data_IF_783435528387
#
_entry.id   IF_783435528387
#
_cell.length_a   1.000
_cell.length_b   1.000
_cell.length_c   1.000
_cell.angle_alpha   90.00
_cell.angle_beta   90.00
_cell.angle_gamma   90.00
#
_symmetry.space_group_name_H-M   'P 1'
#
loop_
_entity.id
_entity.type
_entity.pdbx_description
1 polymer ?
#
# COMPACT_ATOMS: atom_id res chain seq x y z
N UNK A 1 -63.13 5.34 -15.53
CA UNK A 1 -62.80 5.54 -13.92
C UNK A 1 -61.67 4.31 -14.04
N UNK A 2 -60.69 5.17 -13.41
CA UNK A 2 -59.59 4.36 -12.07
C UNK A 2 -58.79 3.22 -13.17
N UNK A 3 -57.49 3.68 -13.49
CA UNK A 3 -56.46 2.89 -13.43
C UNK A 3 -55.76 1.96 -12.41
N UNK A 4 -54.96 1.21 -12.27
CA UNK A 4 -54.19 0.45 -11.33
C UNK A 4 -53.18 -0.18 -12.37
N UNK A 5 -51.59 0.25 -12.30
CA UNK A 5 -50.92 -0.25 -12.70
C UNK A 5 -50.38 -0.78 -11.17
N UNK A 6 -50.59 -2.39 -10.86
CA UNK A 6 -49.41 -2.56 -9.97
C UNK A 6 -48.05 -2.89 -10.24
N UNK A 7 -47.21 -1.93 -10.09
CA UNK A 7 -45.46 -2.48 -9.88
C UNK A 7 -45.33 -2.93 -8.69
N UNK A 8 -45.09 -4.19 -9.30
CA UNK A 8 -44.29 -5.51 -8.09
C UNK A 8 -43.16 -4.73 -7.63
N UNK A 9 -42.85 -4.39 -6.68
CA UNK A 9 -41.34 -3.89 -6.02
C UNK A 9 -41.31 -5.27 -5.48
N UNK A 10 -39.93 -5.95 -6.24
CA UNK A 10 -39.13 -6.82 -5.54
C UNK A 10 -38.08 -6.29 -4.74
N UNK A 11 -39.23 -6.47 -3.73
CA UNK A 11 -37.97 -6.09 -2.21
C UNK A 11 -36.64 -6.98 -2.63
N UNK A 12 -35.55 -6.41 -2.92
CA UNK A 12 -33.73 -7.34 -2.66
C UNK A 12 -33.91 -7.54 -0.98
N UNK A 13 -33.75 -8.84 -0.69
CA UNK A 13 -33.37 -8.49 0.33
C UNK A 13 -31.82 -8.06 0.85
N UNK A 14 -31.62 -7.05 0.85
CA UNK A 14 -30.85 -5.81 1.94
C UNK A 14 -30.04 -6.84 2.43
N UNK A 15 -28.83 -7.90 2.15
CA UNK A 15 -28.31 -8.22 3.37
C UNK A 15 -27.23 -7.26 3.93
N UNK A 16 -27.06 -7.34 5.22
CA UNK A 16 -26.58 -6.18 5.94
C UNK A 16 -25.14 -5.91 5.25
N UNK A 17 -24.31 -5.45 5.01
CA UNK A 17 -22.88 -4.90 4.62
C UNK A 17 -22.23 -5.56 5.98
N UNK A 18 -21.17 -6.42 5.44
CA UNK A 18 -20.65 -7.35 6.41
C UNK A 18 -19.12 -6.53 6.08
N UNK A 19 -18.59 -5.85 7.05
CA UNK A 19 -17.42 -5.23 7.13
C UNK A 19 -16.84 -5.77 7.67
N UNK A 20 -15.62 -6.90 7.22
CA UNK A 20 -14.32 -7.14 8.30
C UNK A 20 -12.91 -6.29 8.05
N UNK A 21 -12.64 -5.90 8.95
CA UNK A 21 -11.63 -5.21 10.03
C UNK A 21 -9.85 -6.52 10.20
N UNK A 22 -9.04 -6.15 9.51
CA UNK A 22 -8.23 -6.92 9.30
C UNK A 22 -7.11 -6.02 10.29
N UNK A 23 -6.50 -6.74 11.21
CA UNK A 23 -5.48 -6.07 11.71
C UNK A 23 -3.99 -6.37 11.51
N UNK A 24 -3.72 -5.46 10.87
CA UNK A 24 -2.23 -5.66 9.92
C UNK A 24 -1.23 -6.39 11.13
N UNK A 25 -0.97 -5.27 12.25
CA UNK A 25 0.10 -6.29 13.07
C UNK A 25 -0.45 -7.79 13.86
N UNK A 26 -1.42 -8.31 13.89
CA UNK A 26 -1.73 -9.57 14.52
C UNK A 26 -2.26 -10.53 13.58
N UNK A 27 -2.43 -9.91 12.57
CA UNK A 27 -3.12 -10.85 11.60
C UNK A 27 -4.70 -10.93 11.88
N UNK A 28 -5.11 -10.68 13.26
CA UNK A 28 -6.64 -10.64 13.52
C UNK A 28 -7.69 -10.27 12.17
N UNK A 29 -8.58 -10.88 11.79
CA UNK A 29 -9.74 -10.20 11.56
C UNK A 29 -10.94 -10.41 12.71
N UNK A 30 -11.70 -8.94 12.41
CA UNK A 30 -12.84 -8.79 13.06
C UNK A 30 -14.17 -8.39 12.19
N UNK A 31 -14.72 -9.45 12.07
CA UNK A 31 -16.26 -8.40 11.57
C UNK A 31 -16.74 -8.03 12.10
N UNK A 32 -17.50 -6.85 11.33
CA UNK A 32 -18.34 -5.85 12.20
C UNK A 32 -19.63 -5.92 11.23
N UNK A 33 -20.70 -5.60 11.25
CA UNK A 33 -20.95 -5.84 12.96
C UNK A 33 -21.70 -6.97 13.39
N UNK A 34 -21.64 -6.73 14.66
CA UNK A 34 -21.44 -8.45 15.04
C UNK A 34 -23.67 -8.46 15.34
N UNK A 35 -24.06 -8.89 14.29
CA UNK A 35 -25.40 -9.66 14.33
C UNK A 35 -26.61 -8.53 14.71
N UNK A 36 -26.39 -7.34 15.55
CA UNK A 36 -27.85 -6.57 15.62
C UNK A 36 -26.99 -5.26 15.71
N UNK A 37 -26.41 -4.39 15.08
CA UNK A 37 -26.57 -3.04 14.88
C UNK A 37 -26.49 -2.94 12.95
N UNK A 38 -27.87 -2.24 12.80
CA UNK A 38 -27.41 -1.92 11.09
C UNK A 38 -26.89 -0.21 11.09
N UNK A 39 -25.70 -0.76 10.18
CA UNK A 39 -25.04 0.55 9.81
C UNK A 39 -25.39 0.89 8.71
N UNK A 40 -25.79 2.57 9.38
CA UNK A 40 -26.50 3.59 8.24
C UNK A 40 -24.74 3.78 7.52
N UNK A 41 -25.36 4.63 6.57
CA UNK A 41 -24.19 5.39 5.69
C UNK A 41 -24.02 6.80 6.24
N UNK A 42 -24.57 7.29 7.10
CA UNK A 42 -23.71 7.68 8.29
C UNK A 42 -23.16 7.84 9.40
N UNK A 43 -23.07 6.16 9.48
CA UNK A 43 -21.92 6.23 10.90
C UNK A 43 -20.66 6.18 10.29
N UNK A 44 -19.66 6.65 11.18
CA UNK A 44 -18.33 7.32 10.89
C UNK A 44 -17.40 6.05 11.52
N UNK A 45 -16.16 6.35 10.74
CA UNK A 45 -15.63 5.46 11.14
C UNK A 45 -15.00 5.09 12.60
N UNK A 46 -14.95 6.04 13.39
CA UNK A 46 -14.52 6.33 15.03
C UNK A 46 -15.63 5.40 14.91
N UNK A 47 -17.29 5.46 15.04
CA UNK A 47 -18.06 4.36 15.83
C UNK A 47 -18.08 2.97 15.52
N UNK A 48 -17.71 2.95 13.98
CA UNK A 48 -17.49 1.44 13.89
C UNK A 48 -16.48 0.66 14.00
N UNK A 49 -15.37 1.49 14.55
CA UNK A 49 -14.47 1.10 15.56
C UNK A 49 -14.44 0.75 16.77
N UNK A 50 -15.14 2.02 17.53
CA UNK A 50 -15.62 1.54 18.90
C UNK A 50 -15.95 0.46 19.40
N UNK A 51 -16.96 -0.65 18.80
CA UNK A 51 -17.05 -1.92 19.70
C UNK A 51 -15.71 -2.71 19.50
N UNK A 52 -14.58 -2.97 18.48
CA UNK A 52 -13.13 -3.31 19.00
C UNK A 52 -12.27 -2.43 19.41
N UNK A 53 -12.38 -1.11 19.51
CA UNK A 53 -11.82 -0.42 20.26
C UNK A 53 -10.93 -0.93 21.38
N UNK A 54 -11.33 -1.50 22.57
CA UNK A 54 -11.27 -2.26 23.72
C UNK A 54 -9.73 -3.28 23.54
N UNK A 55 -10.11 -3.79 22.07
CA UNK A 55 -8.88 -4.79 21.62
C UNK A 55 -7.92 -4.37 20.63
N UNK A 56 -8.14 -3.16 20.42
CA UNK A 56 -7.30 -2.22 19.61
C UNK A 56 -5.89 -1.23 20.66
N UNK A 57 -4.75 -1.79 19.93
CA UNK A 57 -3.86 -1.13 20.68
C UNK A 57 -4.04 0.67 20.73
N UNK A 58 -3.40 0.95 22.15
CA UNK A 58 -3.45 2.81 21.86
C UNK A 58 -3.11 3.48 21.41
N UNK A 59 -1.66 3.15 20.65
CA UNK A 59 -0.74 3.91 19.44
C UNK A 59 -1.65 4.04 17.94
N UNK A 60 -2.61 2.95 17.74
CA UNK A 60 -3.46 2.48 16.86
C UNK A 60 -4.43 3.46 16.62
N UNK A 61 -5.55 4.15 17.88
CA UNK A 61 -6.10 5.04 18.62
C UNK A 61 -5.56 6.60 17.69
N UNK A 62 -4.50 6.64 18.05
CA UNK A 62 -3.63 7.91 17.98
C UNK A 62 -3.04 8.30 16.77
N UNK A 63 -2.55 7.03 15.99
CA UNK A 63 -2.29 7.94 15.15
C UNK A 63 -2.11 6.51 14.16
N UNK A 64 -2.83 5.59 13.94
CA UNK A 64 -3.53 4.50 13.08
C UNK A 64 -3.19 4.79 12.02
N UNK A 65 -3.44 4.21 10.60
CA UNK A 65 -3.82 4.92 9.34
C UNK A 65 -4.85 3.45 8.92
N UNK A 66 -5.78 3.29 8.70
CA UNK A 66 -6.64 2.48 7.70
C UNK A 66 -6.90 2.58 6.44
N UNK A 67 -6.73 1.27 5.80
CA UNK A 67 -6.57 1.32 4.75
C UNK A 67 -7.77 0.66 4.30
N UNK A 68 -8.14 1.17 2.92
CA UNK A 68 -9.52 0.50 2.58
C UNK A 68 -9.17 0.65 0.40
N UNK A 69 -9.03 -0.26 0.11
CA UNK A 69 -8.78 -0.21 -1.27
C UNK A 69 -7.26 0.23 -1.77
N UNK A 70 -7.24 1.99 -1.96
CA UNK A 70 -6.20 2.83 -2.42
C UNK A 70 -6.24 3.86 -1.82
N UNK A 71 -7.20 4.05 -0.49
CA UNK A 71 -7.40 5.09 0.11
C UNK A 71 -6.87 4.83 1.40
N UNK A 72 -5.72 5.68 1.58
CA UNK A 72 -5.28 5.92 3.40
C UNK A 72 -6.19 6.69 3.90
N UNK A 73 -6.43 6.41 5.54
CA UNK A 73 -7.35 7.26 6.06
C UNK A 73 -6.41 7.80 7.47
N UNK A 74 -6.09 8.02 8.07
CA UNK A 74 -5.63 8.45 9.38
C UNK A 74 -6.32 8.61 10.39
N UNK A 75 -6.33 8.25 11.61
CA UNK A 75 -6.70 8.11 12.82
C UNK A 75 -7.48 9.70 12.92
N UNK A 76 -7.11 10.57 12.68
CA UNK A 76 -7.34 12.16 13.38
C UNK A 76 -8.79 12.27 11.97
N UNK A 77 -8.90 11.37 10.58
CA UNK A 77 -9.77 11.12 9.99
C UNK A 77 -11.21 10.26 10.00
N UNK A 78 -10.68 9.61 10.85
CA UNK A 78 -11.69 8.86 11.31
C UNK A 78 -13.35 9.05 11.92
N UNK A 79 -13.31 10.43 12.60
CA UNK A 79 -14.36 10.60 13.16
C UNK A 79 -15.27 11.82 11.74
N UNK A 80 -14.50 11.80 11.24
CA UNK A 80 -14.93 13.07 9.60
C UNK A 80 -15.22 12.00 8.59
N UNK A 81 -14.48 10.59 8.44
CA UNK A 81 -14.85 9.78 7.18
C UNK A 81 -16.32 9.10 7.57
N UNK A 82 -17.10 9.17 7.11
CA UNK A 82 -18.32 8.11 7.15
C UNK A 82 -18.65 7.08 5.97
N UNK A 83 -18.96 5.87 6.28
CA UNK A 83 -18.69 4.71 5.78
C UNK A 83 -19.30 5.26 3.51
N UNK A 84 -20.76 6.18 3.79
CA UNK A 84 -21.15 7.40 2.71
C UNK A 84 -19.74 7.59 1.78
N UNK A 85 -19.03 8.17 2.15
CA UNK A 85 -17.63 8.84 1.53
C UNK A 85 -16.69 7.58 0.82
N UNK A 86 -16.81 6.81 1.60
CA UNK A 86 -15.71 5.66 0.91
C UNK A 86 -16.31 5.01 0.18
N UNK A 87 -17.42 5.19 0.22
CA UNK A 87 -18.15 4.25 -1.13
C UNK A 87 -18.37 2.50 -0.73
N UNK A 88 -18.80 2.67 0.53
CA UNK A 88 -19.13 1.48 1.59
C UNK A 88 -20.39 1.27 1.86
N UNK A 89 -21.30 1.16 0.01
CA UNK A 89 -22.86 1.13 -0.22
C UNK A 89 -22.93 -0.20 -0.09
N UNK A 90 -24.32 -0.22 0.18
CA UNK A 90 -25.22 -1.29 0.38
C UNK A 90 -25.31 -2.58 -1.05
N UNK A 91 -24.19 -2.08 -1.89
CA UNK A 91 -24.30 -3.12 -2.75
C UNK A 91 -23.32 -4.22 -2.70
N UNK A 92 -23.91 -5.32 -2.50
CA UNK A 92 -23.72 -6.51 -2.28
C UNK A 92 -21.97 -7.03 -2.58
N UNK A 93 -21.43 -6.90 -1.29
CA UNK A 93 -20.02 -6.98 -1.45
C UNK A 93 -19.56 -7.05 0.52
N UNK A 94 -18.97 -7.76 0.65
CA UNK A 94 -17.91 -8.26 1.79
C UNK A 94 -17.10 -7.07 2.11
N UNK A 95 -16.39 -6.26 2.80
CA UNK A 95 -15.61 -4.63 2.42
C UNK A 95 -14.84 -4.98 3.52
N UNK A 96 -13.17 -5.46 3.47
CA UNK A 96 -12.19 -5.42 4.00
C UNK A 96 -11.45 -4.20 4.35
N UNK A 97 -11.51 -3.67 5.59
CA UNK A 97 -10.52 -2.56 5.93
C UNK A 97 -9.34 -3.49 6.96
N UNK A 98 -7.85 -2.54 6.33
CA UNK A 98 -7.14 -2.90 6.95
C UNK A 98 -6.42 -2.05 7.95
N UNK A 99 -6.52 -2.23 9.52
CA UNK A 99 -5.41 -1.39 10.33
C UNK A 99 -4.65 -1.65 10.30
N UNK A 100 -3.38 -0.60 10.43
CA UNK A 100 -2.29 -0.40 10.18
C UNK A 100 -1.74 0.87 10.97
N UNK A 101 -0.44 -0.04 11.82
CA UNK A 101 0.10 0.96 12.76
C UNK A 101 0.98 1.75 12.30
N UNK A 102 0.74 3.08 12.68
CA UNK A 102 2.04 4.05 12.19
C UNK A 102 3.38 3.14 12.28
N UNK A 103 3.82 2.98 10.95
CA UNK A 103 5.45 2.20 11.29
C UNK A 103 5.94 3.81 10.79
N UNK A 104 6.51 4.15 11.59
CA UNK A 104 7.32 5.92 11.63
C UNK A 104 8.51 5.72 12.13
N UNK A 105 9.58 5.12 11.21
CA UNK A 105 10.63 6.66 11.64
C UNK A 105 9.97 8.18 11.13
N UNK A 106 10.39 9.23 11.81
CA UNK A 106 8.96 9.78 11.71
C UNK A 106 9.74 11.03 10.76
N UNK A 107 8.90 11.83 10.04
CA UNK A 107 9.19 13.08 9.04
C UNK A 107 9.83 14.15 9.81
N UNK A 108 11.04 14.09 9.59
CA UNK A 108 12.08 15.23 9.95
C UNK A 108 11.46 16.66 9.78
N UNK A 109 10.67 17.24 10.78
CA UNK A 109 9.85 18.43 10.53
C UNK A 109 10.91 19.44 9.98
N UNK A 110 10.06 20.21 9.13
CA UNK A 110 10.88 21.67 8.75
C UNK A 110 11.67 22.35 10.07
N UNK A 111 12.89 22.14 9.68
CA UNK A 111 13.96 23.84 10.07
C UNK A 111 14.93 24.10 9.23
N UNK A 112 15.06 24.80 8.70
CA UNK A 112 16.26 25.07 7.62
C UNK A 112 17.63 25.58 8.25
N UNK A 113 18.27 26.30 8.01
CA UNK A 113 19.20 25.84 6.96
C UNK A 113 21.33 25.57 7.99
N UNK A 114 22.10 24.73 6.74
CA UNK A 114 23.52 25.20 7.30
C UNK A 114 24.33 23.67 6.71
N UNK A 115 24.43 24.18 5.40
CA UNK A 115 25.84 24.19 4.73
C UNK A 115 27.04 23.20 5.19
N UNK A 116 27.81 22.37 4.78
CA UNK A 116 28.40 22.79 3.45
C UNK A 116 28.51 21.46 2.51
N UNK A 117 28.96 21.49 1.51
CA UNK A 117 29.44 20.98 0.07
C UNK A 117 30.11 19.30 0.37
N UNK A 118 29.85 18.86 -1.57
CA UNK A 118 30.56 19.06 -2.21
C UNK A 118 29.95 18.94 -3.69
N UNK A 119 29.78 19.57 -4.65
CA UNK A 119 30.75 19.69 -6.07
C UNK A 119 29.11 19.54 -6.94
N UNK A 120 29.72 20.42 -8.16
CA UNK A 120 28.94 20.69 -9.45
C UNK A 120 29.01 19.37 -10.18
N UNK A 121 27.91 19.16 -11.15
CA UNK A 121 27.92 19.03 -12.52
C UNK A 121 26.62 18.89 -13.04
N UNK A 122 25.77 19.11 -14.17
CA UNK A 122 24.44 18.64 -14.57
C UNK A 122 24.43 17.40 -15.46
N UNK A 123 23.20 16.78 -15.48
CA UNK A 123 23.20 15.89 -16.40
C UNK A 123 23.33 14.03 -15.67
N UNK A 124 21.98 13.54 -14.81
CA UNK A 124 21.44 12.72 -15.12
C UNK A 124 20.69 12.42 -13.94
N UNK A 125 19.47 11.97 -13.95
CA UNK A 125 18.29 11.72 -13.03
C UNK A 125 18.93 11.24 -11.50
N UNK A 126 18.73 11.51 -10.94
CA UNK A 126 19.26 10.56 -9.30
C UNK A 126 18.29 10.20 -8.39
N UNK A 127 17.69 9.07 -9.54
CA UNK A 127 17.53 8.51 -8.51
C UNK A 127 17.54 7.52 -7.39
N UNK A 128 17.60 7.11 -6.05
CA UNK A 128 18.19 6.82 -5.37
C UNK A 128 17.78 5.22 -5.29
N UNK A 129 18.45 4.28 -4.48
CA UNK A 129 18.38 2.75 -4.45
C UNK A 129 16.86 3.11 -3.78
N UNK A 130 17.10 3.68 -2.87
CA UNK A 130 15.44 3.47 -2.37
C UNK A 130 14.46 3.70 -2.76
N UNK A 131 14.30 4.46 -3.54
CA UNK A 131 13.24 5.56 -4.73
C UNK A 131 13.29 4.56 -5.47
N UNK A 132 14.05 3.75 -6.09
CA UNK A 132 14.03 2.49 -7.09
C UNK A 132 13.21 1.58 -6.49
N UNK A 133 13.49 1.09 -5.25
CA UNK A 133 12.82 0.03 -4.29
C UNK A 133 11.51 0.28 -4.52
N UNK A 134 10.71 1.42 -3.39
CA UNK A 134 9.27 2.15 -3.68
C UNK A 134 8.93 2.24 -5.24
N UNK A 135 9.31 2.50 -6.32
CA UNK A 135 8.86 2.89 -7.48
C UNK A 135 8.64 0.73 -7.74
N UNK A 136 9.48 -0.08 -7.75
CA UNK A 136 8.63 -1.28 -8.33
C UNK A 136 8.30 -1.78 -7.02
N UNK A 137 7.82 -1.87 -5.97
CA UNK A 137 6.71 -2.13 -4.84
C UNK A 137 5.61 -1.79 -5.25
N UNK A 138 5.46 0.06 -6.10
CA UNK A 138 4.65 0.79 -6.45
C UNK A 138 3.79 0.36 -8.03
N UNK A 139 4.28 -0.06 -8.24
CA UNK A 139 4.51 -0.24 -9.88
C UNK A 139 4.25 -1.67 -10.50
N UNK A 140 4.18 -2.57 -9.69
CA UNK A 140 4.14 -4.17 -9.70
C UNK A 140 3.30 -4.74 -9.23
N UNK A 141 3.07 -6.11 -9.74
CA UNK A 141 2.07 -7.28 -8.35
C UNK A 141 3.17 -7.47 -7.65
N UNK A 142 2.37 -7.87 -6.20
CA UNK A 142 2.95 -8.06 -5.11
C UNK A 142 4.12 -8.93 -5.61
N UNK A 143 4.00 -10.85 -6.41
CA UNK A 143 4.65 -11.56 -6.65
C UNK A 143 5.18 -11.00 -7.57
N UNK A 144 4.93 -10.49 -8.37
CA UNK A 144 6.73 -9.96 -9.38
C UNK A 144 7.22 -8.86 -8.68
N UNK A 145 6.95 -7.93 -8.15
CA UNK A 145 8.12 -7.10 -7.06
C UNK A 145 8.94 -8.53 -6.72
N UNK A 146 8.82 -9.15 -5.66
CA UNK A 146 8.78 -9.66 -4.52
C UNK A 146 10.37 -10.60 -5.80
N UNK A 147 9.74 -10.91 -6.66
CA UNK A 147 10.46 -11.99 -7.68
C UNK A 147 11.86 -11.00 -8.38
N UNK A 148 11.82 -9.78 -8.53
CA UNK A 148 12.27 -8.55 -8.75
C UNK A 148 13.41 -7.94 -8.24
N UNK A 149 12.66 -7.52 -6.58
CA UNK A 149 14.12 -7.53 -5.35
C UNK A 149 14.86 -9.07 -5.18
N UNK A 150 14.26 -10.00 -5.20
CA UNK A 150 15.20 -11.34 -4.55
C UNK A 150 16.03 -11.65 -5.92
N UNK A 151 15.99 -11.13 -6.87
CA UNK A 151 16.64 -11.22 -8.21
C UNK A 151 17.63 -9.99 -7.99
N UNK A 152 17.32 -8.91 -7.97
CA UNK A 152 18.42 -7.94 -7.64
C UNK A 152 19.67 -8.36 -6.20
N UNK A 153 18.85 -8.67 -5.53
CA UNK A 153 19.93 -9.09 -4.16
C UNK A 153 20.48 -9.95 -4.41
N UNK A 154 20.52 -10.92 -5.37
CA UNK A 154 21.30 -12.34 -5.51
C UNK A 154 22.32 -11.39 -6.81
N UNK A 155 21.95 -10.35 -7.24
CA UNK A 155 22.89 -9.63 -8.43
C UNK A 155 23.97 -9.32 -7.52
N UNK A 156 23.55 -8.12 -6.33
CA UNK A 156 24.20 -7.64 -5.10
C UNK A 156 25.26 -8.76 -4.94
N UNK A 157 24.94 -9.49 -4.18
CA UNK A 157 25.28 -10.73 -3.47
C UNK A 157 26.50 -11.49 -4.11
N UNK A 158 26.27 -11.55 -5.45
CA UNK A 158 27.02 -11.98 -6.44
C UNK A 158 28.79 -11.10 -6.73
N UNK A 159 28.14 -9.63 -6.83
CA UNK A 159 29.04 -9.23 -7.15
C UNK A 159 30.06 -8.68 -6.16
N UNK A 160 29.53 -8.67 -4.21
CA UNK A 160 30.09 -8.24 -2.87
C UNK A 160 30.87 -9.59 -3.03
N UNK A 161 30.59 -11.25 -2.99
CA UNK A 161 30.72 -12.33 -3.24
C UNK A 161 32.31 -12.78 -3.96
N UNK A 162 32.35 -11.82 -5.23
CA UNK A 162 33.27 -12.19 -6.02
C UNK A 162 33.69 -11.21 -6.79
N UNK A 163 34.40 -9.99 -5.99
CA UNK A 163 34.62 -8.41 -6.46
C UNK A 163 35.48 -8.72 -7.63
N UNK A 164 36.84 -9.73 -7.84
CA UNK A 164 37.45 -9.92 -8.80
C UNK A 164 36.88 -10.78 -10.36
N UNK A 165 36.30 -11.19 -10.52
CA UNK A 165 35.15 -11.49 -11.82
C UNK A 165 34.17 -10.30 -12.21
N UNK A 166 35.08 -10.21 -13.54
CA UNK A 166 33.98 -9.04 -14.58
C UNK A 166 32.89 -9.14 -14.14
N UNK A 167 32.95 -10.77 -14.94
CA UNK A 167 31.40 -11.47 -15.55
C UNK A 167 29.90 -11.43 -14.23
N UNK A 168 30.16 -11.06 -13.40
CA UNK A 168 29.34 -10.80 -12.14
C UNK A 168 28.84 -9.11 -12.03
N UNK A 169 29.92 -8.52 -12.98
CA UNK A 169 29.86 -6.76 -13.03
C UNK A 169 28.91 -6.53 -13.64
N UNK A 170 28.92 -7.48 -14.95
CA UNK A 170 28.39 -7.38 -16.25
C UNK A 170 26.78 -7.51 -16.61
N UNK A 171 25.75 -7.39 -16.91
CA UNK A 171 25.14 -7.88 -17.00
C UNK A 171 23.99 -7.46 -18.57
N UNK A 172 23.43 -9.04 -19.34
CA UNK A 172 23.65 -8.60 -20.50
C UNK A 172 21.74 -8.49 -20.78
N UNK A 173 21.71 -6.89 -21.07
CA UNK A 173 20.23 -6.57 -21.27
C UNK A 173 19.15 -7.81 -22.03
N UNK A 174 20.00 -7.96 -23.02
CA UNK A 174 19.15 -9.25 -23.94
C UNK A 174 18.90 -10.65 -23.52
N UNK A 175 19.44 -10.68 -21.80
CA UNK A 175 19.46 -11.85 -21.49
C UNK A 175 18.05 -12.28 -20.78
N UNK A 176 17.00 -13.12 -21.25
CA UNK A 176 15.26 -13.12 -21.45
C UNK A 176 14.97 -13.53 -19.94
N UNK A 177 16.35 -14.18 -18.86
CA UNK A 177 15.88 -14.38 -17.63
C UNK A 177 16.01 -13.01 -17.07
N UNK A 178 16.88 -12.24 -16.82
CA UNK A 178 17.00 -11.05 -16.61
C UNK A 178 16.16 -9.74 -17.05
N UNK A 179 15.44 -10.26 -18.47
CA UNK A 179 14.70 -9.00 -18.67
C UNK A 179 13.38 -9.22 -18.57
N UNK A 180 12.75 -10.48 -17.81
CA UNK A 180 11.14 -11.04 -17.30
C UNK A 180 11.13 -10.25 -16.00
N UNK A 181 12.71 -10.36 -15.40
CA UNK A 181 12.81 -10.40 -13.80
C UNK A 181 12.71 -9.24 -13.44
N UNK A 182 14.01 -8.24 -14.05
CA UNK A 182 14.27 -6.92 -13.70
C UNK A 182 14.02 -6.30 -14.61
N UNK A 183 14.66 -6.49 -15.59
CA UNK A 183 14.23 -5.43 -17.09
C UNK A 183 13.54 -5.00 -17.60
N UNK A 184 12.54 -5.65 -17.50
CA UNK A 184 10.79 -5.20 -18.23
C UNK A 184 10.11 -4.25 -16.85
N UNK A 185 10.52 -5.11 -15.59
CA UNK A 185 9.83 -4.12 -14.60
C UNK A 185 10.30 -2.65 -13.77
N UNK A 186 9.14 -1.98 -13.95
CA UNK A 186 9.39 -0.73 -13.78
C UNK A 186 10.34 -0.25 -12.40
N UNK A 187 11.17 0.08 -12.66
CA UNK A 187 12.08 0.33 -11.15
C UNK A 187 13.34 -0.38 -11.02
N UNK A 188 13.40 -2.07 -11.69
CA UNK A 188 14.19 -2.79 -11.27
C UNK A 188 15.83 -2.17 -12.47
N UNK A 189 15.90 -1.73 -13.47
CA UNK A 189 16.76 -0.55 -14.13
C UNK A 189 17.26 0.24 -13.36
N UNK A 190 16.69 1.19 -13.08
CA UNK A 190 16.56 2.14 -12.34
C UNK A 190 17.72 1.96 -11.12
N UNK A 191 16.97 1.20 -10.10
CA UNK A 191 17.76 0.44 -9.05
C UNK A 191 19.19 0.23 -9.38
N UNK A 192 19.54 -0.21 -10.12
CA UNK A 192 21.44 -0.91 -11.07
C UNK A 192 21.67 0.74 -11.05
N UNK A 193 20.92 1.70 -11.93
CA UNK A 193 21.90 2.61 -12.21
C UNK A 193 21.45 3.28 -10.69
N UNK A 194 21.22 3.62 -10.17
CA UNK A 194 21.44 3.99 -8.74
C UNK A 194 22.49 3.58 -7.70
N UNK A 195 23.00 2.30 -8.24
CA UNK A 195 24.08 1.13 -7.83
C UNK A 195 25.14 1.35 -8.20
N UNK A 196 25.50 2.06 -8.84
CA UNK A 196 26.32 2.30 -10.13
C UNK A 196 26.80 1.61 -11.01
N UNK A 197 25.83 0.73 -12.06
CA UNK A 197 25.76 0.14 -12.70
C UNK A 197 25.66 1.41 -13.74
N UNK A 198 26.36 0.99 -15.38
CA UNK A 198 26.52 2.19 -16.58
C UNK A 198 25.95 0.91 -17.39
N UNK A 199 25.19 1.77 -18.49
CA UNK A 199 25.07 1.31 -19.84
C UNK A 199 26.35 1.20 -20.73
N UNK A 200 26.99 0.16 -21.14
CA UNK A 200 28.32 0.32 -21.55
C UNK A 200 28.02 -0.89 -23.20
#
# INVERSE_FOLDING_TARGET
QQAHTTARSTKIHQMPPRIAIKCAWSGARQTIPPSSTTLTPKTTLAELLEPIRATLPPLVLEQGELLYVRQCIKASEWPSTTLKMLGIGMEDGGVLLTLQLPSSPPPIASSEPTAMEVDDTPTSIKMTPDQAIQLILSSNFDTDSKECILTLCKMMDNVIAKPGNEKVRCIRLSNENFDGKVGSRRGGVEFLLACGFTYR
#
